data_IF_758866637976
#
_entry.id   IF_758866637976
#
_cell.length_a   1.000
_cell.length_b   1.000
_cell.length_c   1.000
_cell.angle_alpha   90.00
_cell.angle_beta   90.00
_cell.angle_gamma   90.00
#
_symmetry.space_group_name_H-M   'P 1'
#
loop_
_entity.id
_entity.type
_entity.pdbx_description
1 polymer ?
#
# COMPACT_ATOMS: atom_id res chain seq x y z
N UNK A 1 -7.41 -0.66 9.74
CA UNK A 1 -8.19 -1.62 9.18
C UNK A 1 -7.34 -2.51 7.54
N UNK A 2 -6.82 -3.22 7.83
CA UNK A 2 -6.33 -4.56 6.61
C UNK A 2 -7.39 -4.76 5.71
N UNK A 3 -7.96 -4.50 4.55
CA UNK A 3 -9.15 -4.70 3.63
C UNK A 3 -8.30 -6.16 2.62
N UNK A 4 -8.76 -6.94 2.93
CA UNK A 4 -8.02 -8.36 1.92
C UNK A 4 -8.79 -8.70 0.73
N UNK A 5 -8.19 -9.78 -0.29
CA UNK A 5 -9.23 -10.05 -1.49
C UNK A 5 -10.11 -10.83 -0.92
N UNK A 6 -11.16 -10.44 -1.10
CA UNK A 6 -12.58 -11.17 -0.82
C UNK A 6 -12.67 -12.63 -1.97
N UNK A 7 -11.87 -12.25 -2.89
CA UNK A 7 -12.27 -13.17 -4.07
C UNK A 7 -11.28 -13.69 -4.86
N UNK A 8 -11.10 -14.21 -6.02
CA UNK A 8 -10.21 -14.53 -6.81
C UNK A 8 -9.74 -13.72 -7.65
N UNK A 9 -8.61 -13.64 -8.50
CA UNK A 9 -7.88 -12.75 -9.59
C UNK A 9 -9.07 -12.75 -10.42
N UNK A 10 -9.80 -11.59 -11.28
CA UNK A 10 -11.04 -11.66 -12.35
C UNK A 10 -10.00 -12.54 -13.55
N UNK A 11 -10.35 -13.21 -14.31
CA UNK A 11 -9.85 -13.83 -15.63
C UNK A 11 -9.36 -15.15 -15.49
N UNK A 12 -8.43 -15.39 -13.95
CA UNK A 12 -8.14 -17.18 -13.76
C UNK A 12 -9.18 -18.45 -14.13
N UNK A 13 -10.42 -17.72 -14.16
CA UNK A 13 -11.79 -18.77 -14.07
C UNK A 13 -12.61 -18.27 -14.74
N UNK A 14 -13.40 -19.28 -15.23
CA UNK A 14 -14.95 -19.18 -15.77
C UNK A 14 -15.69 -18.53 -14.56
N UNK A 15 -16.13 -19.26 -13.42
CA UNK A 15 -16.47 -19.35 -12.30
C UNK A 15 -16.07 -19.12 -11.35
N UNK A 16 -16.35 -17.46 -10.65
CA UNK A 16 -15.36 -17.50 -9.43
C UNK A 16 -16.77 -16.93 -8.34
N UNK A 17 -16.39 -16.74 -7.00
CA UNK A 17 -17.54 -16.10 -6.39
C UNK A 17 -16.73 -14.80 -5.45
N UNK A 18 -17.21 -13.96 -5.25
CA UNK A 18 -16.38 -12.44 -4.73
C UNK A 18 -17.73 -12.26 -3.93
N UNK A 19 -16.87 -11.71 -2.58
CA UNK A 19 -18.10 -11.26 -1.48
C UNK A 19 -17.64 -10.00 -1.25
N UNK A 20 -18.74 -9.49 -1.18
CA UNK A 20 -18.77 -7.35 -1.00
C UNK A 20 -18.58 -7.26 0.26
N UNK A 21 -17.52 -6.56 1.31
CA UNK A 21 -17.54 -5.96 1.91
C UNK A 21 -17.60 -4.09 1.80
N UNK A 22 -18.10 -3.67 3.04
CA UNK A 22 -18.81 -2.67 2.78
C UNK A 22 -17.81 -2.02 4.53
N UNK A 23 -16.49 -0.49 4.10
CA UNK A 23 -16.29 0.13 5.20
C UNK A 23 -16.28 1.71 5.11
N UNK A 24 -17.29 1.96 5.77
CA UNK A 24 -17.50 3.94 6.46
C UNK A 24 -15.63 4.04 6.51
N UNK A 25 -15.72 5.29 5.78
CA UNK A 25 -14.97 6.08 5.97
C UNK A 25 -15.13 7.62 6.50
N UNK A 26 -14.76 7.99 7.36
CA UNK A 26 -14.95 9.38 8.28
C UNK A 26 -14.15 10.46 7.71
N UNK A 27 -14.88 11.67 7.84
CA UNK A 27 -13.57 12.76 7.94
C UNK A 27 -12.16 12.50 8.45
N UNK A 28 -11.26 12.88 7.44
CA UNK A 28 -9.46 12.69 8.17
C UNK A 28 -9.45 11.64 8.04
N UNK A 29 -10.19 10.46 7.40
CA UNK A 29 -9.43 9.36 7.24
C UNK A 29 -8.64 9.27 5.94
N UNK A 30 -7.57 7.85 5.86
CA UNK A 30 -7.04 7.75 4.82
C UNK A 30 -7.02 6.32 4.01
N UNK A 31 -7.11 6.50 3.28
CA UNK A 31 -7.40 5.38 2.39
C UNK A 31 -5.94 4.86 1.24
N UNK A 32 -5.24 3.89 1.85
CA UNK A 32 -4.20 3.38 0.91
C UNK A 32 -4.20 2.20 -0.28
N UNK A 33 -4.17 2.33 -1.40
CA UNK A 33 -4.42 1.17 -1.72
C UNK A 33 -2.73 1.08 -2.87
N UNK A 34 -2.07 -0.27 -2.78
CA UNK A 34 -1.05 -0.90 -3.11
C UNK A 34 -0.60 -1.93 -3.77
N UNK A 35 0.39 -1.87 -4.54
CA UNK A 35 0.42 -3.67 -4.98
C UNK A 35 1.66 -4.06 -3.99
N UNK A 36 2.00 -5.01 -4.44
CA UNK A 36 2.59 -6.11 -3.54
C UNK A 36 4.48 -5.56 -3.53
N UNK A 37 4.33 -4.86 -4.69
CA UNK A 37 5.81 -4.62 -5.01
C UNK A 37 6.20 -3.53 -4.19
N UNK A 38 5.26 -3.09 -3.34
CA UNK A 38 6.02 -2.29 -2.16
C UNK A 38 6.18 -2.72 -0.87
N UNK A 39 5.17 -3.89 -0.75
CA UNK A 39 5.60 -4.28 0.77
C UNK A 39 6.81 -5.42 0.77
N UNK A 40 6.98 -6.08 -0.70
CA UNK A 40 7.97 -7.17 -1.10
C UNK A 40 8.85 -6.40 -1.80
N UNK A 41 9.20 -5.38 -1.62
CA UNK A 41 10.45 -4.55 -2.41
C UNK A 41 11.74 -5.00 -0.82
N UNK A 42 12.95 -5.44 -1.65
CA UNK A 42 13.60 -6.39 -0.87
C UNK A 42 14.80 -5.51 -0.53
N UNK A 43 15.86 -5.65 0.36
CA UNK A 43 16.97 -5.19 0.50
C UNK A 43 18.17 -5.67 -0.04
N UNK A 44 19.57 -5.69 0.18
CA UNK A 44 20.48 -6.48 -0.93
C UNK A 44 20.75 -7.61 -0.44
N UNK A 45 20.24 -8.30 1.03
CA UNK A 45 20.48 -9.29 1.62
C UNK A 45 18.73 -10.09 1.65
N UNK A 46 17.97 -9.47 0.66
CA UNK A 46 16.55 -10.35 0.92
C UNK A 46 15.41 -10.07 1.23
N UNK A 47 15.73 -8.78 2.24
CA UNK A 47 14.95 -8.41 4.02
C UNK A 47 13.34 -7.84 2.94
N UNK A 48 12.31 -8.32 3.21
CA UNK A 48 10.99 -7.29 2.75
C UNK A 48 10.89 -6.06 3.51
N UNK A 49 10.29 -5.32 3.10
CA UNK A 49 9.96 -3.63 3.48
C UNK A 49 8.52 -3.98 4.36
N UNK A 50 8.22 -4.42 3.88
CA UNK A 50 6.35 -5.02 4.75
C UNK A 50 5.57 -4.11 5.00
N UNK A 51 4.67 -4.87 5.40
CA UNK A 51 3.18 -3.92 5.56
C UNK A 51 3.02 -2.98 6.94
N UNK A 52 4.06 -3.91 8.05
CA UNK A 52 4.05 -2.84 9.21
C UNK A 52 5.01 -1.27 8.84
N UNK A 53 5.48 -1.48 8.45
CA UNK A 53 6.50 -0.25 7.49
C UNK A 53 5.71 0.86 7.06
N UNK A 54 4.69 0.35 6.41
CA UNK A 54 4.37 1.07 5.44
C UNK A 54 3.18 1.37 6.54
N UNK A 55 1.99 0.50 7.33
CA UNK A 55 0.89 1.49 7.99
C UNK A 55 2.13 2.00 9.27
N UNK A 56 3.16 2.45 9.53
CA UNK A 56 3.52 2.90 10.50
C UNK A 56 3.56 4.30 10.16
N UNK A 57 4.21 4.52 8.99
CA UNK A 57 4.41 5.90 7.97
C UNK A 57 2.67 6.47 8.30
N UNK A 58 1.88 5.85 8.12
CA UNK A 58 0.31 6.44 7.66
C UNK A 58 0.15 6.88 9.29
N UNK A 59 0.43 5.83 10.01
CA UNK A 59 -0.09 5.99 11.43
C UNK A 59 0.95 7.62 12.23
N UNK A 60 1.98 7.49 11.84
CA UNK A 60 2.54 9.08 12.32
C UNK A 60 2.58 9.79 11.35
N UNK A 61 2.17 10.04 10.49
CA UNK A 61 1.96 11.49 9.75
C UNK A 61 0.20 11.63 9.35
N UNK A 62 -0.76 11.55 10.02
CA UNK A 62 -2.12 11.56 9.60
C UNK A 62 -2.40 13.01 9.41
N UNK A 63 -1.76 13.08 9.63
CA UNK A 63 -1.90 15.12 9.18
C UNK A 63 -1.42 15.62 8.12
N UNK A 64 -0.36 14.72 7.59
CA UNK A 64 0.68 15.24 6.14
C UNK A 64 -0.83 15.06 5.42
N UNK A 65 -0.19 15.74 3.83
CA UNK A 65 -1.09 15.90 2.85
C UNK A 65 -0.83 14.26 2.20
N UNK A 66 -1.73 14.25 1.07
CA UNK A 66 -1.93 12.66 0.29
C UNK A 66 -0.49 12.67 -0.43
N UNK A 67 0.26 13.79 -1.21
CA UNK A 67 1.26 14.01 -1.96
C UNK A 67 2.53 13.53 -1.00
N UNK A 68 2.65 14.22 0.38
CA UNK A 68 3.47 14.34 1.45
C UNK A 68 3.63 12.68 1.81
N UNK A 69 2.61 12.19 1.73
CA UNK A 69 2.47 10.83 2.37
C UNK A 69 3.10 9.46 1.32
N UNK A 70 2.73 9.89 -0.40
CA UNK A 70 3.30 8.82 -1.83
C UNK A 70 5.13 9.70 -1.18
N UNK A 71 5.14 10.80 -1.37
CA UNK A 71 7.03 11.35 -0.99
C UNK A 71 7.66 10.21 0.11
N UNK A 72 7.15 9.92 1.03
CA UNK A 72 8.13 9.55 2.54
C UNK A 72 7.74 7.94 2.12
N UNK A 73 7.10 7.34 1.49
CA UNK A 73 6.50 5.96 1.20
C UNK A 73 7.57 5.38 0.20
N UNK A 74 8.05 6.36 -0.59
CA UNK A 74 8.25 6.29 -1.78
C UNK A 74 10.39 6.37 -1.82
N UNK A 75 10.42 7.74 -0.80
CA UNK A 75 11.63 7.52 0.09
C UNK A 75 12.27 6.76 0.84
N UNK A 76 11.28 6.03 1.72
CA UNK A 76 11.84 4.94 2.69
C UNK A 76 11.97 3.54 1.84
N UNK A 77 11.38 3.44 0.71
CA UNK A 77 11.32 2.29 -0.29
C UNK A 77 13.07 2.05 -0.69
N UNK A 78 13.16 3.37 -1.31
CA UNK A 78 14.39 3.90 -2.18
C UNK A 78 15.68 3.49 -1.56
N UNK A 79 15.10 4.02 0.24
CA UNK A 79 16.31 3.83 1.07
C UNK A 79 16.78 2.21 1.48
N UNK A 80 15.32 1.86 1.59
CA UNK A 80 15.19 0.15 1.74
C UNK A 80 15.96 -0.76 0.81
N UNK A 81 15.83 -0.23 -0.53
CA UNK A 81 16.54 -0.84 -1.70
C UNK A 81 17.87 -0.07 -2.08
N UNK A 82 18.15 0.47 -1.36
CA UNK A 82 19.67 1.33 -1.28
C UNK A 82 19.56 1.79 -3.05
N UNK A 83 18.28 2.36 -3.35
CA UNK A 83 18.43 2.74 -4.78
C UNK A 83 18.91 1.52 -6.07
N UNK A 84 18.10 0.13 -6.15
CA UNK A 84 18.33 -0.61 -6.71
C UNK A 84 17.17 -0.26 -7.45
N UNK A 85 16.55 -0.97 -8.54
CA UNK A 85 15.45 -1.21 -9.38
C UNK A 85 14.41 -1.93 -8.55
N UNK A 86 13.42 -1.57 -8.67
CA UNK A 86 12.21 -2.86 -7.94
C UNK A 86 12.20 -3.70 -8.65
N UNK A 87 12.01 -5.14 -8.13
CA UNK A 87 11.97 -6.47 -8.71
C UNK A 87 10.15 -6.38 -9.67
N UNK A 88 9.59 -5.42 -8.91
CA UNK A 88 8.00 -5.85 -9.67
C UNK A 88 7.51 -4.38 -9.26
N UNK A 89 6.51 -3.90 -10.32
CA UNK A 89 5.68 -2.89 -10.68
C UNK A 89 5.38 -2.76 -9.30
N UNK A 90 5.58 -0.71 -8.96
CA UNK A 90 4.70 -0.08 -7.94
C UNK A 90 3.46 0.59 -8.00
N UNK A 91 2.28 0.06 -7.58
CA UNK A 91 1.39 1.54 -7.70
C UNK A 91 0.90 1.64 -6.28
N UNK A 92 0.71 3.05 -6.45
CA UNK A 92 0.31 3.51 -4.50
C UNK A 92 -0.42 4.82 -5.10
N UNK A 93 -1.89 4.38 -4.27
CA UNK A 93 -2.73 5.67 -4.24
C UNK A 93 -3.23 5.90 -2.81
N UNK A 94 -3.01 7.14 -2.02
CA UNK A 94 -3.70 7.59 -1.19
C UNK A 94 -4.57 8.87 -1.46
N UNK A 95 -5.68 8.14 -1.05
CA UNK A 95 -6.91 8.98 -0.89
C UNK A 95 -6.88 9.50 0.81
N UNK A 96 -7.35 10.94 0.73
CA UNK A 96 -7.55 11.50 2.45
C UNK A 96 -8.66 12.08 1.95
N UNK A 97 -9.94 11.74 2.95
CA UNK A 97 -11.12 11.97 3.20
C UNK A 97 -11.14 13.74 3.73
N UNK A 98 -11.01 14.70 3.15
CA UNK A 98 -10.89 16.13 3.66
C UNK A 98 -12.63 16.34 5.23
N UNK A 99 -11.69 16.74 5.95
CA UNK A 99 -12.57 17.10 6.79
C UNK A 99 -13.31 18.53 6.53
#
# INVERSE_FOLDING_TARGET
IWLRPTGPAIGLSERFFINCEDVQLEPGDILLLYTDGITEAADSQGGLWGEDRLADIIRQNTDASSEKLIQMIMSALKEHTSGSPLADDVTLIVSKLKR
#
